data_IF_767456681533
#
_entry.id   IF_767456681533
#
_cell.length_a   1.000
_cell.length_b   1.000
_cell.length_c   1.000
_cell.angle_alpha   90.00
_cell.angle_beta   90.00
_cell.angle_gamma   90.00
#
_symmetry.space_group_name_H-M   'P 1'
#
loop_
_entity.id
_entity.type
_entity.pdbx_description
1 polymer ?
#
# COMPACT_ATOMS: atom_id res chain seq x y z
N UNK A 1 6.48 -10.97 -5.00
CA UNK A 1 6.73 -9.83 -4.84
C UNK A 1 6.18 -8.60 -5.22
N UNK A 2 5.95 -7.85 -3.98
CA UNK A 2 4.92 -6.29 -3.72
C UNK A 2 5.45 -5.39 -4.53
N UNK A 3 4.64 -4.80 -4.97
CA UNK A 3 4.94 -3.39 -5.90
C UNK A 3 5.28 -2.48 -4.66
N UNK A 4 6.02 -1.22 -4.79
CA UNK A 4 6.17 -0.62 -3.74
C UNK A 4 4.87 0.16 -3.80
N UNK A 5 3.91 0.62 -4.62
CA UNK A 5 2.87 0.76 -4.43
C UNK A 5 1.89 -0.09 -3.04
N UNK A 6 2.26 -1.90 -3.77
CA UNK A 6 2.14 -3.08 -2.81
C UNK A 6 2.72 -2.51 -1.34
N UNK A 7 3.73 -2.77 -1.26
CA UNK A 7 4.37 -2.18 0.56
C UNK A 7 3.50 -0.78 0.69
N UNK A 8 3.01 0.15 -0.18
CA UNK A 8 2.29 1.48 0.40
C UNK A 8 0.74 0.79 0.63
N UNK A 9 0.33 0.25 -0.25
CA UNK A 9 -0.99 0.04 -0.64
C UNK A 9 -1.63 -0.98 0.47
N UNK A 10 -0.89 -2.22 0.48
CA UNK A 10 -1.01 -3.36 1.34
C UNK A 10 -0.88 -2.79 3.15
N UNK A 11 0.23 -1.58 3.29
CA UNK A 11 0.23 -1.49 4.53
C UNK A 11 -0.56 -0.19 4.96
N UNK A 12 -1.06 0.02 3.40
CA UNK A 12 -1.73 1.62 3.93
C UNK A 12 -3.50 1.65 3.75
N UNK A 13 -3.92 0.50 3.04
CA UNK A 13 -5.17 0.47 3.11
C UNK A 13 -5.74 -0.31 4.28
N UNK A 14 -5.05 -1.95 5.02
CA UNK A 14 -5.14 -1.93 6.23
C UNK A 14 -4.75 -1.16 7.26
N UNK A 15 -4.12 -0.11 7.63
CA UNK A 15 -3.58 0.80 8.56
C UNK A 15 -4.13 1.69 8.44
N UNK A 16 -4.79 2.60 7.66
CA UNK A 16 -6.43 3.51 7.28
C UNK A 16 -7.82 3.13 8.13
N UNK A 17 -7.92 2.04 7.94
CA UNK A 17 -9.03 1.45 8.54
C UNK A 17 -8.78 1.30 10.29
N UNK A 18 -7.72 0.79 10.48
CA UNK A 18 -8.00 0.46 12.00
C UNK A 18 -7.23 1.19 13.09
N UNK A 19 -7.12 2.66 12.59
CA UNK A 19 -7.00 3.61 14.02
C UNK A 19 -8.51 4.98 13.75
N UNK A 20 -9.62 4.09 13.47
CA UNK A 20 -10.60 4.81 13.30
C UNK A 20 -11.57 4.27 14.44
N UNK A 21 -10.72 3.99 15.95
CA UNK A 21 -11.63 3.62 17.16
C UNK A 21 -12.47 4.73 17.53
N UNK A 22 -13.71 4.67 17.40
CA UNK A 22 -14.97 5.93 17.54
C UNK A 22 -14.79 6.26 19.09
N UNK A 23 -13.61 6.97 18.88
CA UNK A 23 -13.90 7.67 20.91
C UNK A 23 -15.38 8.45 20.52
N UNK A 24 -16.68 7.55 21.22
CA UNK A 24 -17.98 7.89 20.91
C UNK A 24 -18.38 9.65 21.23
N UNK A 25 -18.28 10.45 19.69
CA UNK A 25 -18.59 11.49 19.53
C UNK A 25 -20.48 11.45 19.39
N UNK A 26 -20.93 12.18 20.96
CA UNK A 26 -22.41 12.93 20.05
C UNK A 26 -23.02 13.12 18.82
N UNK A 27 -23.98 12.65 18.67
CA UNK A 27 -24.89 13.59 17.56
C UNK A 27 -24.37 14.95 16.88
N UNK A 28 -23.75 14.74 15.75
CA UNK A 28 -23.60 15.52 14.68
C UNK A 28 -24.71 15.63 13.66
N UNK A 29 -24.99 16.76 13.53
CA UNK A 29 -26.43 17.53 12.44
C UNK A 29 -25.86 16.65 11.27
N UNK A 30 -27.24 16.48 10.53
CA UNK A 30 -27.65 15.85 8.95
C UNK A 30 -26.35 16.82 8.65
N UNK A 31 -25.04 16.72 8.06
CA UNK A 31 -24.27 17.38 7.42
C UNK A 31 -25.18 17.30 5.69
N UNK A 32 -25.56 18.11 4.60
CA UNK A 32 -25.83 18.44 3.74
C UNK A 32 -25.31 17.49 3.09
N UNK A 33 -25.65 17.06 1.68
CA UNK A 33 -24.67 16.47 0.77
C UNK A 33 -23.80 17.51 0.40
N UNK A 34 -22.79 17.14 0.30
CA UNK A 34 -21.66 17.98 0.06
C UNK A 34 -21.18 18.08 -1.62
N UNK A 35 -21.86 18.93 -2.41
CA UNK A 35 -22.11 19.53 -3.80
C UNK A 35 -20.55 18.49 -4.17
N UNK A 36 -21.37 18.05 -5.31
CA UNK A 36 -20.47 17.66 -6.18
C UNK A 36 -19.70 18.48 -6.86
N UNK A 37 -17.85 18.49 -6.67
CA UNK A 37 -17.37 19.72 -7.47
C UNK A 37 -16.57 18.49 -8.82
N UNK A 38 -15.64 19.90 -9.45
CA UNK A 38 -14.62 19.41 -9.80
C UNK A 38 -12.97 19.38 -9.67
N UNK A 39 -12.12 18.35 -9.42
CA UNK A 39 -11.07 18.71 -9.38
C UNK A 39 -10.26 18.22 -10.04
N UNK A 40 -8.91 18.58 -9.93
CA UNK A 40 -7.68 18.07 -10.62
C UNK A 40 -6.84 17.53 -9.70
N UNK A 41 -5.72 16.85 -9.79
CA UNK A 41 -4.61 15.97 -9.10
C UNK A 41 -3.62 15.82 -10.04
N UNK A 42 -1.39 15.66 -8.56
CA UNK A 42 -0.76 15.36 -9.01
C UNK A 42 -0.65 14.49 -8.54
N UNK A 43 0.46 13.60 -8.92
CA UNK A 43 1.14 12.80 -7.96
C UNK A 43 2.13 12.31 -8.42
N UNK A 44 3.33 12.43 -7.50
CA UNK A 44 4.78 11.71 -7.53
C UNK A 44 5.47 10.95 -7.03
N UNK A 45 6.37 10.04 -7.69
CA UNK A 45 7.06 9.12 -7.16
C UNK A 45 8.24 8.48 -7.13
N UNK A 46 9.19 8.16 -6.29
CA UNK A 46 10.46 8.20 -6.61
C UNK A 46 10.74 7.02 -5.23
N UNK A 47 11.38 6.05 -6.08
CA UNK A 47 12.08 4.77 -4.91
C UNK A 47 13.52 4.72 -6.03
N UNK A 48 14.50 4.06 -4.84
CA UNK A 48 15.67 3.73 -4.68
C UNK A 48 15.86 2.21 -4.17
N UNK A 49 16.72 1.10 -4.46
CA UNK A 49 17.03 0.17 -3.71
C UNK A 49 18.60 -0.31 -3.83
N UNK A 50 18.90 -1.18 -2.89
CA UNK A 50 20.55 -1.25 -3.27
C UNK A 50 21.03 -1.98 -3.78
N UNK A 51 20.27 -2.48 -5.06
CA UNK A 51 20.56 -3.25 -6.25
C UNK A 51 20.59 -2.21 -7.24
N UNK A 52 20.51 -0.86 -7.27
CA UNK A 52 20.63 0.23 -7.84
C UNK A 52 19.87 0.52 -9.00
N UNK A 53 18.47 -0.14 -8.63
CA UNK A 53 17.12 -0.17 -9.46
C UNK A 53 16.62 0.88 -8.72
N UNK A 54 16.24 1.87 -9.86
CA UNK A 54 15.23 3.33 -9.46
C UNK A 54 13.94 3.18 -10.29
N UNK A 55 13.26 3.53 -9.50
CA UNK A 55 11.69 3.90 -9.89
C UNK A 55 11.36 5.34 -10.17
N UNK A 56 11.12 6.18 -11.06
CA UNK A 56 10.38 7.63 -10.94
C UNK A 56 9.14 7.72 -11.27
N UNK A 57 8.00 8.42 -11.31
CA UNK A 57 6.84 8.41 -11.19
C UNK A 57 6.35 10.02 -11.42
N UNK A 58 5.44 9.86 -12.37
CA UNK A 58 4.63 11.44 -12.03
C UNK A 58 3.13 11.22 -12.70
N UNK A 59 2.22 11.65 -12.11
CA UNK A 59 0.65 11.43 -12.36
C UNK A 59 -0.15 12.60 -12.63
N UNK A 60 -0.92 12.87 -13.62
CA UNK A 60 -1.78 14.07 -13.53
C UNK A 60 -3.35 13.60 -13.23
N UNK A 61 -3.97 14.20 -12.70
CA UNK A 61 -5.47 13.37 -12.44
C UNK A 61 -6.91 14.65 -13.34
N UNK A 62 -7.34 14.61 -13.66
CA UNK A 62 -8.54 15.11 -13.83
C UNK A 62 -9.86 14.12 -12.72
N UNK A 63 -10.89 14.85 -12.15
CA UNK A 63 -11.92 14.26 -11.29
C UNK A 63 -13.01 15.12 -11.49
N UNK A 64 -14.04 14.52 -12.45
CA UNK A 64 -15.26 15.47 -12.80
C UNK A 64 -16.28 15.06 -11.63
N UNK A 65 -15.88 14.27 -10.72
CA UNK A 65 -16.84 14.11 -9.34
C UNK A 65 -15.36 14.02 -8.36
N UNK A 66 -15.40 15.26 -7.47
CA UNK A 66 -14.81 15.45 -5.98
C UNK A 66 -15.97 15.78 -5.36
N UNK A 67 -16.14 14.83 -4.26
CA UNK A 67 -16.96 15.42 -2.88
C UNK A 67 -15.78 15.21 -1.92
N UNK A 68 -15.28 14.63 -1.88
CA UNK A 68 -13.56 14.68 -1.07
C UNK A 68 -12.78 13.75 -1.17
N UNK A 69 -11.83 13.31 -0.46
CA UNK A 69 -10.78 12.52 -0.80
C UNK A 69 -10.94 10.91 -0.75
N UNK A 70 -11.80 10.57 0.01
CA UNK A 70 -12.70 9.49 0.01
C UNK A 70 -13.77 8.93 -0.84
N UNK A 71 -14.31 10.07 -1.88
CA UNK A 71 -15.31 10.31 -2.33
C UNK A 71 -15.38 10.84 -3.65
N UNK A 72 -14.82 10.26 -5.14
CA UNK A 72 -14.16 10.74 -6.00
C UNK A 72 -14.29 10.22 -7.15
N UNK A 73 -14.77 9.99 -8.49
CA UNK A 73 -14.46 9.52 -9.59
C UNK A 73 -13.20 10.46 -10.39
N UNK A 74 -12.66 9.34 -10.99
CA UNK A 74 -11.65 10.52 -11.93
C UNK A 74 -10.86 9.28 -12.88
N UNK A 75 -9.90 10.12 -14.11
CA UNK A 75 -9.17 9.70 -15.00
C UNK A 75 -7.27 10.12 -14.46
N UNK A 76 -6.38 8.76 -14.79
CA UNK A 76 -5.39 9.34 -14.57
C UNK A 76 -4.41 9.37 -15.41
N UNK A 77 -3.51 9.68 -15.41
CA UNK A 77 -2.24 9.31 -16.82
C UNK A 77 -1.06 9.67 -15.41
N UNK A 78 -0.36 8.67 -16.29
CA UNK A 78 0.93 8.19 -15.43
C UNK A 78 2.29 7.87 -15.83
N UNK A 79 3.08 8.92 -16.13
CA UNK A 79 4.58 8.15 -17.08
C UNK A 79 5.44 8.05 -15.36
N UNK A 80 6.20 6.65 -16.01
CA UNK A 80 7.23 6.33 -15.05
C UNK A 80 8.96 5.83 -15.50
N UNK A 81 9.49 6.16 -15.01
CA UNK A 81 10.26 5.83 -15.55
C UNK A 81 11.54 4.67 -14.71
N UNK A 82 11.94 3.47 -15.00
CA UNK A 82 12.83 2.56 -14.37
C UNK A 82 14.11 2.48 -14.97
N UNK A 83 15.41 2.45 -14.35
CA UNK A 83 16.72 2.99 -14.46
C UNK A 83 17.16 1.92 -13.62
N UNK A 84 18.37 1.41 -13.58
CA UNK A 84 19.65 0.26 -13.13
C UNK A 84 20.61 0.39 -13.94
N UNK A 85 21.70 0.93 -13.43
CA UNK A 85 23.11 1.30 -14.36
C UNK A 85 22.57 1.75 -15.26
N UNK A 86 22.90 0.99 -16.37
CA UNK A 86 22.81 1.58 -18.32
C UNK A 86 21.64 1.05 -18.70
N UNK A 87 20.89 0.50 -18.18
CA UNK A 87 19.36 0.23 -18.59
C UNK A 87 18.36 1.46 -18.40
N UNK A 88 17.59 1.49 -19.31
CA UNK A 88 16.33 2.56 -18.73
C UNK A 88 14.89 1.75 -20.02
N UNK A 89 14.03 1.89 -18.93
CA UNK A 89 12.43 1.28 -19.54
C UNK A 89 11.72 2.61 -18.90
N UNK A 90 10.38 2.95 -19.83
CA UNK A 90 9.88 3.88 -19.57
C UNK A 90 8.28 3.30 -19.72
N UNK A 91 7.01 3.86 -19.15
CA UNK A 91 5.89 2.96 -18.74
C UNK A 91 4.61 4.40 -19.16
N UNK A 92 3.49 3.59 -19.76
CA UNK A 92 3.02 4.85 -19.79
C UNK A 92 1.89 4.30 -19.50
N UNK A 93 0.70 4.66 -18.27
CA UNK A 93 -0.54 3.92 -17.32
C UNK A 93 -1.33 5.22 -17.98
N UNK A 94 -2.62 4.68 -18.29
CA UNK A 94 -4.34 5.42 -18.10
C UNK A 94 -5.11 4.47 -17.24
N UNK A 95 -5.53 5.34 -16.38
CA UNK A 95 -6.49 4.79 -15.49
C UNK A 95 -7.90 5.54 -15.14
N UNK A 96 -8.84 4.19 -14.97
CA UNK A 96 -9.94 5.17 -14.39
C UNK A 96 -9.78 4.92 -12.73
N UNK A 97 -10.36 6.18 -12.05
CA UNK A 97 -10.29 5.99 -10.54
C UNK A 97 -11.57 6.31 -10.23
N UNK A 98 -12.66 5.77 -8.58
CA UNK A 98 -13.29 5.39 -8.46
C UNK A 98 -12.83 5.18 -7.34
N UNK A 99 -13.25 6.30 -6.11
CA UNK A 99 -13.18 5.74 -4.34
C UNK A 99 -15.00 6.25 -3.72
N UNK A 100 -14.79 5.69 -2.91
CA UNK A 100 -16.69 5.77 -2.41
C UNK A 100 -16.61 4.86 -0.77
N UNK A 101 -16.11 5.84 -0.03
CA UNK A 101 -15.75 5.59 1.53
C UNK A 101 -16.08 6.11 2.52
N UNK A 102 -17.03 5.92 3.03
CA UNK A 102 -17.62 6.55 4.29
C UNK A 102 -16.55 6.47 5.53
N UNK A 103 -16.24 7.90 5.87
CA UNK A 103 -15.43 8.28 6.35
C UNK A 103 -15.57 7.59 8.13
N UNK A 104 -16.70 7.57 8.21
CA UNK A 104 -16.98 7.60 9.91
C UNK A 104 -17.10 5.96 10.26
N UNK A 105 -17.60 5.03 9.11
CA UNK A 105 -17.66 3.19 9.09
C UNK A 105 -16.66 2.79 8.30
N UNK A 106 -15.79 3.45 7.81
CA UNK A 106 -14.86 2.74 6.71
C UNK A 106 -15.23 2.06 5.85
N UNK A 107 -16.86 1.69 5.57
CA UNK A 107 -17.66 0.73 4.30
C UNK A 107 -17.40 1.36 3.00
N UNK A 108 -16.75 0.78 1.83
CA UNK A 108 -16.71 1.24 1.20
C UNK A 108 -15.67 0.66 0.19
N UNK A 109 -15.70 1.27 -0.94
CA UNK A 109 -14.72 0.67 -1.73
C UNK A 109 -13.84 1.51 -2.79
N UNK A 110 -12.84 1.50 -3.11
CA UNK A 110 -11.88 2.10 -3.92
C UNK A 110 -11.46 1.41 -5.38
N UNK A 111 -11.08 1.89 -5.86
CA UNK A 111 -10.73 0.70 -7.63
C UNK A 111 -9.36 2.22 -8.52
N UNK A 112 -8.41 1.65 -9.05
CA UNK A 112 -7.71 2.29 -10.05
C UNK A 112 -7.55 0.96 -11.22
N UNK A 113 -8.66 1.14 -12.55
CA UNK A 113 -8.43 0.39 -13.11
C UNK A 113 -7.56 1.07 -14.48
N UNK A 114 -6.82 0.13 -15.20
CA UNK A 114 -6.09 1.39 -16.42
C UNK A 114 -5.43 0.07 -17.17
N UNK A 115 -4.71 0.65 -17.83
CA UNK A 115 -4.24 0.29 -19.53
C UNK A 115 -2.43 0.60 -18.60
N UNK A 116 -1.84 -0.09 -19.00
CA UNK A 116 0.15 -0.08 -19.19
C UNK A 116 0.86 -0.19 -19.63
N UNK A 117 1.55 0.42 -20.34
CA UNK A 117 2.17 -0.22 -21.78
C UNK A 117 3.85 0.31 -21.27
N UNK A 118 4.26 -0.55 -21.31
CA UNK A 118 5.96 -0.77 -21.52
C UNK A 118 6.84 -1.74 -22.63
N UNK A 119 7.84 -0.83 -23.06
CA UNK A 119 8.72 -0.96 -24.38
C UNK A 119 7.27 -1.49 -25.23
N UNK A 120 7.72 -2.52 -25.43
CA UNK A 120 6.37 -3.87 -26.83
C UNK A 120 5.32 -3.85 -25.79
N UNK A 121 5.90 -4.36 -24.68
CA UNK A 121 4.18 -4.95 -23.67
C UNK A 121 3.09 -4.11 -23.20
N UNK A 122 2.25 -4.44 -23.15
CA UNK A 122 1.05 -3.67 -22.69
C UNK A 122 0.39 -4.88 -21.64
N UNK A 123 -0.75 -4.16 -20.93
CA UNK A 123 -1.27 -5.25 -19.62
C UNK A 123 -2.20 -4.03 -18.56
N UNK A 124 -3.55 -5.08 -18.87
CA UNK A 124 -4.49 -4.09 -17.59
C UNK A 124 -3.91 -4.01 -16.21
N UNK A 125 -3.93 -2.93 -16.15
CA UNK A 125 -3.32 -2.42 -14.19
C UNK A 125 -4.60 -2.13 -13.60
N UNK A 126 -4.74 -3.10 -12.41
CA UNK A 126 -6.06 -3.07 -11.44
C UNK A 126 -5.67 -2.95 -9.76
N UNK A 127 -6.01 -1.72 -9.21
CA UNK A 127 -5.31 -1.65 -7.62
C UNK A 127 -6.68 -1.80 -7.46
N UNK A 128 -7.38 -2.58 -6.39
CA UNK A 128 -9.20 -2.51 -5.99
C UNK A 128 -8.95 -3.16 -4.04
N UNK A 129 -9.96 -2.27 -3.84
CA UNK A 129 -10.42 -2.90 -2.55
C UNK A 129 -11.64 -2.34 -2.00
N UNK A 130 -11.98 -3.26 -0.96
CA UNK A 130 -13.44 -3.20 -0.75
C UNK A 130 -13.60 -3.47 0.91
N UNK A 131 -13.56 -2.95 1.72
CA UNK A 131 -13.86 -2.38 3.14
C UNK A 131 -15.34 -2.75 3.51
N UNK A 132 -15.61 -3.93 4.45
CA UNK A 132 -17.07 -3.95 5.63
C UNK A 132 -16.38 -4.26 6.56
N UNK A 133 -17.20 -3.07 7.75
CA UNK A 133 -17.50 -3.84 8.74
C UNK A 133 -18.35 -4.54 9.09
N UNK A 134 -18.11 -6.19 9.54
CA UNK A 134 -19.29 -6.51 9.78
C UNK A 134 -19.50 -7.11 10.99
N UNK A 135 -18.79 -6.39 12.42
CA UNK A 135 -19.31 -5.82 13.68
C UNK A 135 -18.28 -4.55 14.14
N UNK A 136 -19.26 -4.14 15.06
CA UNK A 136 -18.28 -3.12 15.88
C UNK A 136 -17.14 -2.90 16.22
N UNK A 137 -15.99 -4.24 16.34
CA UNK A 137 -15.21 -4.06 16.37
C UNK A 137 -14.69 -5.18 15.19
N UNK A 138 -15.40 -5.63 14.24
CA UNK A 138 -14.68 -6.50 13.27
C UNK A 138 -15.10 -5.88 12.06
N UNK A 139 -13.54 -6.14 10.98
CA UNK A 139 -13.59 -5.86 9.67
C UNK A 139 -13.10 -6.77 9.14
N UNK A 140 -13.55 -6.90 7.27
CA UNK A 140 -13.03 -7.63 6.72
C UNK A 140 -12.99 -6.60 5.20
N UNK A 141 -11.90 -7.09 4.71
CA UNK A 141 -11.03 -6.33 3.46
C UNK A 141 -10.85 -7.56 2.44
N UNK A 142 -11.44 -6.85 1.00
CA UNK A 142 -11.12 -7.35 -0.10
C UNK A 142 -10.22 -6.51 -1.05
N UNK A 143 -9.06 -7.65 -1.32
CA UNK A 143 -8.00 -6.64 -2.27
C UNK A 143 -7.90 -7.81 -3.47
N UNK A 144 -7.27 -6.99 -4.63
CA UNK A 144 -6.72 -7.25 -5.71
C UNK A 144 -5.91 -6.30 -6.36
N UNK A 145 -4.16 -6.62 -6.81
CA UNK A 145 -3.47 -5.95 -7.35
C UNK A 145 -3.20 -6.88 -8.61
N UNK A 146 -2.85 -5.82 -9.59
CA UNK A 146 -2.31 -6.36 -10.83
C UNK A 146 -1.18 -5.07 -11.74
N UNK A 147 -0.02 -5.34 -11.64
CA UNK A 147 1.14 -5.18 -11.40
C UNK A 147 2.29 -5.38 -12.84
N UNK A 148 3.38 -4.43 -12.81
CA UNK A 148 4.83 -5.34 -13.29
C UNK A 148 5.30 -5.65 -12.40
N UNK A 149 5.86 -6.32 -12.60
CA UNK A 149 7.45 -6.87 -11.44
C UNK A 149 8.59 -6.36 -11.68
N UNK A 150 8.67 -4.94 -10.93
CA UNK A 150 10.03 -4.05 -11.20
C UNK A 150 11.01 -4.45 -10.76
N UNK A 151 11.46 -5.45 -11.45
CA UNK A 151 12.64 -5.90 -12.12
C UNK A 151 13.49 -5.48 -13.70
N UNK A 152 14.35 -5.26 -13.70
CA UNK A 152 14.98 -4.79 -14.83
C UNK A 152 14.69 -5.96 -15.80
N UNK A 153 14.69 -7.54 -15.48
CA UNK A 153 14.91 -8.76 -16.20
C UNK A 153 13.69 -8.92 -16.46
N UNK A 154 12.26 -8.79 -15.17
CA UNK A 154 11.20 -8.93 -15.59
C UNK A 154 10.28 -8.47 -16.50
N UNK A 155 11.04 -6.51 -16.31
CA UNK A 155 10.16 -5.44 -17.24
C UNK A 155 10.50 -5.93 -18.29
N UNK A 156 11.58 -6.32 -18.89
CA UNK A 156 12.00 -6.53 -20.14
C UNK A 156 11.53 -7.61 -21.13
N UNK A 157 11.01 -8.73 -20.01
CA UNK A 157 9.89 -9.58 -20.16
C UNK A 157 9.07 -9.59 -20.36
N UNK A 158 8.75 -8.38 -19.95
CA UNK A 158 6.80 -8.23 -19.71
C UNK A 158 6.31 -8.82 -18.56
N UNK A 159 6.55 -9.74 -17.62
CA UNK A 159 6.52 -9.91 -16.35
C UNK A 159 5.28 -9.39 -15.55
N UNK A 160 4.48 -9.68 -15.23
CA UNK A 160 3.55 -9.00 -13.95
C UNK A 160 2.94 -9.98 -13.48
N UNK A 161 1.81 -9.73 -12.68
CA UNK A 161 1.39 -10.45 -11.23
C UNK A 161 -0.48 -10.44 -11.44
N UNK A 162 -0.83 -10.88 -10.45
CA UNK A 162 -1.97 -10.49 -10.09
C UNK A 162 -2.22 -11.14 -8.50
N UNK A 163 -2.24 -10.14 -7.77
CA UNK A 163 -2.27 -10.59 -6.22
C UNK A 163 -3.34 -10.18 -5.94
N UNK A 164 -4.66 -11.57 -5.01
CA UNK A 164 -5.76 -11.11 -4.62
C UNK A 164 -5.71 -11.64 -3.11
N UNK A 165 -6.76 -11.39 -2.47
CA UNK A 165 -6.80 -11.99 -0.75
C UNK A 165 -7.95 -11.59 -0.45
N UNK A 166 -7.76 -11.74 1.23
CA UNK A 166 -8.95 -11.41 2.11
C UNK A 166 -8.19 -10.61 3.54
N UNK A 167 -8.16 -9.39 3.83
CA UNK A 167 -8.09 -9.17 5.25
C UNK A 167 -8.93 -9.52 6.53
N UNK A 168 -8.73 -9.83 7.48
CA UNK A 168 -10.27 -9.81 8.97
C UNK A 168 -9.14 -8.96 9.92
N UNK A 169 -9.95 -7.95 10.15
CA UNK A 169 -9.64 -7.29 11.53
C UNK A 169 -10.19 -7.60 12.68
N UNK A 170 -9.43 -7.43 14.14
CA UNK A 170 -11.12 -7.99 15.40
C UNK A 170 -9.90 -7.07 16.38
N UNK A 171 -11.26 -6.33 16.73
CA UNK A 171 -10.34 -5.47 17.88
C UNK A 171 -11.01 -6.14 19.23
N UNK A 172 -10.03 -6.82 20.28
CA UNK A 172 -10.03 -7.13 21.43
C UNK A 172 -10.29 -6.41 22.99
N UNK A 173 -11.56 -6.12 23.27
CA UNK A 173 -11.45 -4.69 24.28
C UNK A 173 -10.80 -3.37 23.49
N UNK A 174 -10.54 -2.74 24.56
CA UNK A 174 -9.95 -1.11 24.17
C UNK A 174 -8.95 -0.86 23.46
N UNK A 175 -7.54 -1.56 23.70
CA UNK A 175 -6.31 -1.50 23.41
C UNK A 175 -5.71 -2.70 22.67
N UNK A 176 -6.69 -3.58 21.87
CA UNK A 176 -5.79 -4.94 21.18
C UNK A 176 -6.85 -5.00 20.09
N UNK A 177 -5.61 -5.12 19.00
CA UNK A 177 -6.49 -5.64 17.91
C UNK A 177 -5.29 -6.19 17.08
N UNK A 178 -5.98 -7.61 16.71
CA UNK A 178 -5.45 -8.42 15.83
C UNK A 178 -5.77 -8.28 14.20
N UNK A 179 -4.56 -8.61 13.15
CA UNK A 179 -5.38 -8.56 11.83
C UNK A 179 -4.57 -10.02 11.29
N UNK A 180 -5.22 -10.50 10.33
CA UNK A 180 -4.99 -11.83 9.50
C UNK A 180 -5.35 -11.69 8.24
N UNK A 181 -4.45 -12.11 7.12
CA UNK A 181 -4.01 -11.54 5.65
C UNK A 181 -3.99 -12.95 5.32
N UNK A 182 -4.67 -13.33 3.81
CA UNK A 182 -4.43 -14.41 3.31
C UNK A 182 -4.78 -13.92 1.82
N UNK A 183 -3.70 -14.54 0.98
CA UNK A 183 -3.76 -14.06 -0.53
C UNK A 183 -2.96 -14.65 -1.37
N UNK A 184 -2.92 -14.92 -2.68
CA UNK A 184 -2.81 -15.78 -3.82
C UNK A 184 -1.72 -14.37 -4.64
N UNK A 185 -1.04 -14.99 -4.94
CA UNK A 185 0.02 -13.90 -5.60
C UNK A 185 -0.05 -15.22 -7.42
N UNK A 186 -0.59 -14.62 -8.28
CA UNK A 186 -0.20 -15.82 -9.72
C UNK A 186 0.55 -14.75 -10.59
N UNK A 187 1.73 -15.17 -11.26
CA UNK A 187 2.84 -14.09 -12.24
C UNK A 187 2.44 -15.01 -13.64
N UNK A 188 2.83 -13.80 -14.22
CA UNK A 188 2.63 -14.17 -15.60
C UNK A 188 3.87 -15.29 -16.48
N UNK A 189 4.34 -15.69 -15.70
CA UNK A 189 5.48 -16.93 -16.21
C UNK A 189 5.24 -18.28 -15.44
N UNK A 190 3.57 -18.11 -14.94
CA UNK A 190 3.38 -19.71 -14.20
C UNK A 190 3.76 -19.87 -12.92
N UNK A 191 4.63 -18.79 -12.34
CA UNK A 191 4.67 -19.21 -10.88
C UNK A 191 3.89 -18.34 -10.51
N UNK A 192 3.65 -18.82 -8.68
CA UNK A 192 2.53 -18.37 -8.14
C UNK A 192 3.21 -18.57 -6.08
N UNK A 193 2.63 -17.51 -5.44
CA UNK A 193 2.74 -17.60 -4.53
C UNK A 193 1.44 -17.40 -3.14
N UNK A 194 1.34 -17.98 -2.15
CA UNK A 194 0.40 -18.08 -1.19
C UNK A 194 1.61 -17.21 0.02
N UNK A 195 0.53 -16.07 0.22
CA UNK A 195 0.75 -15.15 1.22
C UNK A 195 0.14 -15.35 2.78
N UNK A 196 0.69 -15.05 3.39
CA UNK A 196 -0.28 -15.19 5.38
C UNK A 196 0.64 -13.82 5.75
N UNK A 197 -0.40 -13.06 6.29
CA UNK A 197 0.13 -12.28 7.40
C UNK A 197 -0.31 -12.45 8.70
N UNK A 198 -0.15 -11.89 9.87
CA UNK A 198 -0.51 -11.27 10.85
C UNK A 198 0.21 -10.21 11.58
N UNK A 199 -0.87 -9.84 12.10
CA UNK A 199 -0.24 -8.19 13.05
C UNK A 199 -1.51 -8.32 14.18
N UNK A 200 -0.32 -8.18 15.07
CA UNK A 200 -1.01 -7.73 16.89
C UNK A 200 -0.53 -6.76 16.67
N UNK A 201 -1.60 -5.47 17.29
CA UNK A 201 -1.44 -3.83 17.68
C UNK A 201 -2.05 -3.90 19.11
N UNK A 202 -1.23 -3.43 20.04
CA UNK A 202 -1.61 -3.23 21.11
C UNK A 202 -1.25 -1.62 21.70
N UNK A 203 -2.12 -0.91 21.89
CA UNK A 203 -2.27 0.84 22.22
C UNK A 203 -2.57 1.19 24.05
N UNK A 204 -1.03 1.38 24.08
CA UNK A 204 -1.24 1.39 25.67
C UNK A 204 -1.52 2.37 26.12
N UNK A 205 -1.90 3.51 25.65
CA UNK A 205 -2.65 4.30 26.21
C UNK A 205 -3.36 5.53 24.79
N UNK A 206 -4.68 5.03 24.95
CA UNK A 206 -5.86 5.37 23.89
C UNK A 206 -5.28 6.73 23.00
N UNK A 207 -5.23 7.60 24.25
CA UNK A 207 -5.17 9.52 23.41
C UNK A 207 -3.63 9.53 23.17
N UNK A 208 -3.00 8.94 23.40
CA UNK A 208 -1.15 9.14 22.89
C UNK A 208 -0.85 9.33 21.63
N UNK A 209 -1.77 7.97 20.89
CA UNK A 209 -1.88 7.69 18.96
C UNK A 209 -0.69 6.61 19.20
N UNK A 210 0.24 6.43 20.34
CA UNK A 210 1.43 4.98 20.81
C UNK A 210 0.59 3.83 20.26
N UNK A 211 1.37 3.07 19.61
CA UNK A 211 0.89 1.84 19.52
C UNK A 211 2.14 0.53 19.26
N UNK A 212 2.32 -0.32 19.95
CA UNK A 212 3.46 -1.38 19.82
C UNK A 212 2.91 -2.45 18.63
N UNK A 213 3.20 -2.98 17.78
CA UNK A 213 3.31 -3.87 16.81
C UNK A 213 3.74 -4.91 16.68
N UNK A 214 3.65 -6.22 16.73
CA UNK A 214 4.16 -6.92 16.41
C UNK A 214 3.69 -7.92 14.83
N UNK A 215 4.22 -7.82 13.92
CA UNK A 215 4.04 -8.33 12.37
C UNK A 215 4.86 -9.47 12.24
N UNK A 216 4.01 -10.62 11.50
CA UNK A 216 4.56 -11.95 10.94
C UNK A 216 3.95 -11.55 9.27
N UNK A 217 4.99 -11.72 8.07
CA UNK A 217 4.35 -12.33 7.33
C UNK A 217 5.53 -13.68 6.94
N UNK A 218 4.70 -14.49 6.10
CA UNK A 218 5.15 -15.53 5.13
C UNK A 218 4.68 -15.37 3.46
N UNK A 219 5.50 -15.96 3.06
CA UNK A 219 4.79 -16.70 1.77
C UNK A 219 6.15 -17.91 1.45
N UNK A 220 4.77 -18.82 0.24
CA UNK A 220 5.28 -19.87 0.01
C UNK A 220 5.07 -20.04 -1.20
N UNK A 221 6.31 -20.32 -2.29
CA UNK A 221 6.56 -19.96 -4.07
C UNK A 221 6.20 -21.67 -4.59
N UNK A 222 5.22 -21.55 -5.74
CA UNK A 222 4.88 -23.13 -6.00
C UNK A 222 6.29 -23.60 -7.16
N UNK A 223 7.00 -22.62 -7.84
CA UNK A 223 8.55 -23.07 -8.57
C UNK A 223 9.35 -22.21 -7.95
N UNK A 224 11.07 -22.68 -7.56
CA UNK A 224 11.71 -22.26 -7.13
C UNK A 224 12.46 -21.56 -8.13
N UNK A 225 12.24 -21.60 -9.55
CA UNK A 225 13.26 -21.61 -10.55
C UNK A 225 12.46 -20.65 -11.38
N UNK A 226 12.35 -19.28 -11.72
CA UNK A 226 12.41 -18.19 -12.32
C UNK A 226 13.56 -17.74 -13.12
N UNK A 227 14.39 -18.21 -13.23
CA UNK A 227 15.51 -17.65 -14.17
C UNK A 227 16.27 -16.35 -14.17
N UNK A 228 16.17 -16.39 -12.77
CA UNK A 228 16.81 -15.33 -12.03
C UNK A 228 16.30 -14.10 -12.37
N UNK A 229 14.56 -13.89 -13.04
CA UNK A 229 13.85 -12.91 -13.29
C UNK A 229 13.63 -12.03 -12.07
N UNK A 230 13.12 -12.54 -10.87
CA UNK A 230 13.56 -11.89 -9.51
C UNK A 230 13.58 -12.85 -8.74
N UNK A 231 13.60 -12.11 -7.40
CA UNK A 231 13.87 -12.92 -6.07
C UNK A 231 12.50 -13.56 -5.45
N UNK A 232 12.66 -15.35 -5.65
CA UNK A 232 11.86 -15.99 -5.91
C UNK A 232 12.23 -17.60 -4.81
N UNK A 233 12.42 -17.16 -3.82
CA UNK A 233 12.64 -18.26 -2.43
C UNK A 233 11.50 -19.29 -2.23
N UNK A 234 11.58 -20.64 -2.05
CA UNK A 234 10.66 -21.65 -1.78
C UNK A 234 9.54 -20.82 -1.07
N UNK A 235 10.32 -20.35 0.34
CA UNK A 235 9.97 -20.21 1.45
C UNK A 235 10.39 -18.61 2.18
N UNK A 236 9.38 -17.82 2.63
CA UNK A 236 9.90 -16.79 3.31
C UNK A 236 8.88 -16.56 4.77
N UNK A 237 9.79 -16.14 5.33
CA UNK A 237 9.30 -15.86 6.79
C UNK A 237 10.12 -14.95 7.29
N UNK A 238 8.83 -13.42 8.45
CA UNK A 238 9.65 -12.37 8.61
C UNK A 238 8.70 -12.03 10.03
N UNK A 239 9.33 -11.94 11.04
CA UNK A 239 8.97 -11.46 12.34
C UNK A 239 9.40 -10.04 12.74
N UNK A 240 9.02 -8.94 12.92
CA UNK A 240 8.62 -7.94 13.10
C UNK A 240 8.50 -7.21 14.36
N UNK A 241 8.85 -6.51 15.18
CA UNK A 241 8.30 -5.33 16.23
C UNK A 241 8.35 -4.14 16.23
N UNK A 242 7.33 -3.32 15.96
CA UNK A 242 7.78 -2.30 15.32
C UNK A 242 6.61 -1.15 16.36
N UNK A 243 7.01 0.18 16.46
CA UNK A 243 6.44 0.98 17.48
C UNK A 243 6.22 2.11 16.19
N UNK A 244 4.46 2.49 16.59
CA UNK A 244 3.56 3.14 15.96
C UNK A 244 3.48 4.24 16.73
N UNK A 245 3.52 5.81 15.84
CA UNK A 245 3.19 6.75 16.50
C UNK A 245 1.97 7.62 15.55
N UNK A 246 0.94 8.25 15.86
CA UNK A 246 0.08 8.54 14.97
C UNK A 246 -0.12 10.23 16.31
N UNK A 247 -0.20 11.76 15.43
CA UNK A 247 -0.47 12.43 16.32
C UNK A 247 -1.42 13.85 15.02
N UNK A 248 -2.29 14.37 15.75
CA UNK A 248 -2.81 15.51 14.75
C UNK A 248 -2.55 16.71 15.30
N UNK A 249 -2.21 17.42 14.77
CA UNK A 249 -1.75 19.15 14.67
C UNK A 249 -2.54 19.98 14.02
N UNK A 250 -3.00 20.68 14.26
CA UNK A 250 -3.79 22.13 13.40
C UNK A 250 -4.68 21.11 12.09
N UNK A 251 -4.79 19.98 12.68
CA UNK A 251 -5.72 19.13 11.44
C UNK A 251 -5.12 18.17 10.00
N UNK A 252 -3.42 18.31 10.53
CA UNK A 252 -3.10 17.38 9.55
C UNK A 252 -2.64 16.31 10.54
N UNK A 253 -2.64 14.96 9.62
CA UNK A 253 -2.08 14.00 10.83
C UNK A 253 -0.71 13.14 10.12
N UNK A 254 -0.01 13.27 10.94
CA UNK A 254 1.74 12.90 11.27
C UNK A 254 1.13 11.27 11.53
N UNK A 255 1.56 10.51 10.41
CA UNK A 255 1.45 8.66 11.03
C UNK A 255 3.44 8.30 10.96
N UNK A 256 4.40 7.75 11.80
CA UNK A 256 5.41 7.39 12.14
C UNK A 256 5.39 5.69 12.54
N UNK A 257 6.13 5.40 11.67
CA UNK A 257 6.04 3.83 12.38
C UNK A 257 7.41 3.70 12.22
N UNK A 258 8.05 3.20 13.11
CA UNK A 258 9.65 2.10 13.39
C UNK A 258 9.63 0.96 14.12
N UNK A 259 10.18 -0.40 12.94
CA UNK A 259 10.34 -1.25 13.19
C UNK A 259 11.89 -2.31 13.15
N UNK A 260 12.05 -3.10 13.67
CA UNK A 260 13.04 -4.18 13.85
C UNK A 260 12.99 -5.50 13.92
N UNK A 261 13.38 -6.78 13.04
CA UNK A 261 13.03 -8.19 13.27
C UNK A 261 13.95 -8.97 12.51
N UNK A 262 13.54 -10.32 12.44
CA UNK A 262 14.18 -10.84 11.66
C UNK A 262 13.79 -11.56 10.73
N UNK A 263 14.25 -12.15 9.03
CA UNK A 263 13.73 -12.48 8.29
C UNK A 263 14.50 -13.69 8.12
N UNK A 264 13.46 -14.88 7.72
CA UNK A 264 14.37 -16.18 7.14
C UNK A 264 13.85 -16.69 6.00
N UNK A 265 15.42 -16.91 4.92
CA UNK A 265 14.77 -17.46 3.29
C UNK A 265 14.90 -18.65 3.20
N UNK A 266 13.88 -19.80 2.84
CA UNK A 266 14.11 -21.16 3.04
C UNK A 266 14.72 -21.63 4.18
N UNK A 267 15.60 -22.21 4.12
CA UNK A 267 16.57 -23.03 5.84
C UNK A 267 17.71 -21.76 5.58
N UNK A 268 18.17 -20.97 5.02
CA UNK A 268 18.87 -20.15 5.51
C UNK A 268 18.96 -19.62 7.08
N UNK A 269 20.37 -19.13 7.60
CA UNK A 269 20.14 -18.51 8.54
C UNK A 269 19.48 -17.13 8.65
N UNK A 270 19.11 -16.60 9.99
CA UNK A 270 17.84 -15.43 9.87
C UNK A 270 19.04 -14.29 9.49
N UNK A 271 18.55 -13.46 8.91
CA UNK A 271 19.12 -11.96 8.96
C UNK A 271 18.07 -10.99 9.75
N UNK A 272 18.79 -9.96 9.98
CA UNK A 272 17.98 -8.66 10.19
C UNK A 272 17.34 -7.72 9.52
N UNK A 273 15.47 -7.41 9.55
CA UNK A 273 14.76 -6.64 9.15
C UNK A 273 15.11 -5.38 9.51
N UNK A 274 15.27 -4.52 9.08
CA UNK A 274 14.54 -2.84 9.44
C UNK A 274 13.39 -2.56 8.69
N UNK A 275 12.50 -1.46 9.52
CA UNK A 275 11.58 -0.87 8.82
C UNK A 275 11.61 0.29 9.60
N UNK A 276 11.08 1.84 8.14
CA UNK A 276 10.51 3.20 8.72
C UNK A 276 9.82 3.51 7.77
N UNK A 277 8.88 4.22 8.23
CA UNK A 277 7.76 4.61 7.20
C UNK A 277 6.88 6.18 8.00
N UNK A 278 6.84 6.54 6.91
CA UNK A 278 6.03 8.22 7.54
C UNK A 278 5.76 8.48 6.37
N UNK A 279 3.90 8.84 6.75
CA UNK A 279 2.98 9.62 6.29
C UNK A 279 2.42 10.82 7.28
N UNK A 280 2.29 12.00 6.07
CA UNK A 280 1.86 13.33 6.64
C UNK A 280 0.41 13.35 5.63
N UNK A 281 -0.68 13.49 6.33
CA UNK A 281 -1.96 14.07 5.75
C UNK A 281 -2.78 15.02 6.08
N UNK A 282 -2.77 15.98 4.85
CA UNK A 282 -3.46 17.52 5.17
C UNK A 282 -4.56 17.28 5.74
N UNK A 283 -5.43 18.34 6.19
CA UNK A 283 -6.98 18.39 6.82
C UNK A 283 -7.48 17.94 4.91
N UNK A 284 -8.59 17.07 5.36
CA UNK A 284 -9.60 16.80 4.39
C UNK A 284 -10.65 17.83 4.02
N UNK A 285 -10.94 19.07 4.84
CA UNK A 285 -11.73 20.01 4.86
C UNK A 285 -11.33 20.86 4.10
N UNK A 286 -10.48 21.27 3.09
CA UNK A 286 -10.26 22.19 2.44
C UNK A 286 -10.54 22.16 0.86
N UNK A 287 -9.83 23.46 0.12
CA UNK A 287 -9.90 23.26 -1.43
C UNK A 287 -8.43 22.34 -1.62
N UNK A 288 -7.84 22.14 -0.92
CA UNK A 288 -6.74 21.46 -1.14
C UNK A 288 -6.18 20.16 -0.50
N UNK A 289 -6.00 18.96 -0.93
CA UNK A 289 -5.74 17.39 -0.27
C UNK A 289 -4.18 17.43 -0.86
N UNK A 290 -3.27 17.10 0.55
CA UNK A 290 -1.63 16.49 0.12
C UNK A 290 -1.96 15.33 1.14
N UNK A 291 -0.83 14.82 0.36
CA UNK A 291 -0.51 13.33 1.39
C UNK A 291 1.30 13.48 0.78
N UNK A 292 1.52 12.85 1.71
CA UNK A 292 3.45 12.55 1.84
C UNK A 292 3.62 11.78 2.39
N UNK A 293 3.99 10.74 2.00
CA UNK A 293 4.37 9.36 2.45
C UNK A 293 5.67 8.84 1.88
N UNK A 294 6.77 8.39 2.87
CA UNK A 294 7.92 7.91 2.75
C UNK A 294 8.59 7.19 3.68
N UNK A 295 9.74 6.08 3.28
CA UNK A 295 9.75 4.84 4.03
C UNK A 295 11.02 4.57 3.56
N UNK A 296 11.84 3.32 4.25
CA UNK A 296 12.94 2.81 4.36
C UNK A 296 12.49 1.38 4.40
N UNK A 297 12.59 0.15 4.32
CA UNK A 297 13.08 -0.80 4.58
C UNK A 297 14.02 -1.58 3.95
N UNK A 298 14.76 -2.45 5.18
CA UNK A 298 15.43 -3.76 4.58
C UNK A 298 15.05 -5.13 4.98
N UNK A 299 14.66 -5.39 4.07
CA UNK A 299 14.02 -6.84 4.01
C UNK A 299 14.12 -7.43 2.67
N UNK A 300 14.08 -8.77 2.68
CA UNK A 300 13.97 -9.45 1.18
C UNK A 300 12.73 -9.32 0.32
N UNK A 301 12.90 -8.93 -0.82
CA UNK A 301 11.81 -8.36 -1.64
C UNK A 301 12.02 -8.84 -3.29
N UNK A 302 12.83 -7.80 -3.74
CA UNK A 302 13.27 -7.79 -5.50
C UNK A 302 14.15 -8.40 -5.30
N UNK A 303 14.85 -8.49 -4.05
CA UNK A 303 16.78 -8.22 -4.11
C UNK A 303 16.90 -9.75 -2.83
N UNK A 304 17.83 -10.19 -2.40
CA UNK A 304 18.26 -11.00 -1.46
C UNK A 304 17.87 -10.67 0.52
N UNK A 305 18.43 -11.32 1.03
CA UNK A 305 18.17 -10.71 2.53
C UNK A 305 19.14 -9.60 2.81
N UNK A 306 20.03 -9.20 2.27
CA UNK A 306 20.54 -7.89 2.12
C UNK A 306 20.17 -6.70 1.06
N UNK A 307 18.57 -6.89 0.78
CA UNK A 307 17.65 -5.83 -0.14
C UNK A 307 17.32 -4.81 1.02
N UNK A 308 17.75 -3.93 0.29
CA UNK A 308 17.05 -2.38 1.23
C UNK A 308 16.61 -1.52 0.30
N UNK A 309 15.19 -0.89 0.25
CA UNK A 309 14.37 -0.20 -0.57
C UNK A 309 13.96 1.19 0.22
N UNK A 310 14.35 2.20 -0.20
CA UNK A 310 13.46 3.49 -0.07
C UNK A 310 12.95 4.40 -1.08
N UNK A 311 11.58 5.10 -0.61
CA UNK A 311 10.74 5.35 -1.44
C UNK A 311 10.26 6.83 -0.94
N UNK A 312 9.93 7.23 -1.64
CA UNK A 312 9.09 8.81 -1.64
C UNK A 312 8.00 8.94 -2.49
N UNK A 313 6.75 9.38 -2.02
CA UNK A 313 5.66 9.78 -2.78
C UNK A 313 4.73 10.97 -2.40
N UNK A 314 4.33 11.38 -2.91
CA UNK A 314 3.32 12.78 -2.99
C UNK A 314 2.02 12.55 -3.75
N UNK A 315 1.16 13.03 -3.16
CA UNK A 315 -0.64 13.17 -3.84
C UNK A 315 -0.53 14.70 -3.48
N UNK A 316 -1.60 15.29 -4.38
CA UNK A 316 -1.84 16.85 -4.04
C UNK A 316 -3.45 17.19 -5.08
N UNK A 317 -4.57 17.23 -4.35
CA UNK A 317 -5.65 17.62 -4.96
C UNK A 317 -6.13 18.39 -4.84
N UNK A 318 -6.70 19.20 -5.33
CA UNK A 318 -7.66 20.47 -5.52
C UNK A 318 -8.96 20.76 -5.88
N UNK A 319 -9.81 21.37 -5.45
CA UNK A 319 -11.26 21.50 -6.04
C UNK A 319 -11.03 22.95 -7.33
N UNK A 320 -11.60 22.44 -8.33
CA UNK A 320 -11.85 23.55 -9.22
C UNK A 320 -13.27 24.18 -9.01
#
# INVERSE_FOLDING_TARGET
MISARQMTSLLSSTVITLLTISIGHTAIAATEPASTERGAGGYVFASHDTEGFNTRGVAVEYLPELRNIDSLTGMRYTYRTYTQQNWQREAHQVSLLKRDIDPATANGWQLDAGMSLQGSHGMLTLDGGYHRPLAAKTGLDLFVDREWVETHAALDRGVHFIFAGVSVDQGLGDHWTVVGLAGRQDFSDGNSRDHYRAKVVFQPLLDSGLTLQLRYRTYHSDTNNVGGVYFNPANYAETLLAVGWRKRIQGWVLRMTGGMGVQQINSDASTNTHLLEVMLDSPSRGTQFVRVRGGYSRSASYGGPNYGYTYLQGEWIIRL
#
